data_IF_438843624672
#
_entry.id   IF_438843624672
#
_cell.length_a   1.000
_cell.length_b   1.000
_cell.length_c   1.000
_cell.angle_alpha   90.00
_cell.angle_beta   90.00
_cell.angle_gamma   90.00
#
_symmetry.space_group_name_H-M   'P 1'
#
loop_
_entity.id
_entity.type
_entity.pdbx_description
1 polymer ?
#
# COMPACT_ATOMS: atom_id res chain seq x y z
N UNK A 1 19.26 5.09 -3.45
CA UNK A 1 20.08 5.74 -2.43
C UNK A 1 19.43 7.26 -2.57
N UNK A 2 19.63 7.35 -4.01
CA UNK A 2 19.65 8.87 -4.09
C UNK A 2 18.72 10.05 -3.85
N UNK A 3 17.51 9.28 -3.64
CA UNK A 3 16.16 9.64 -3.14
C UNK A 3 16.06 9.26 -1.55
N UNK A 4 17.28 8.88 -0.88
CA UNK A 4 17.26 8.81 0.31
C UNK A 4 16.08 7.44 0.98
N UNK A 5 16.18 6.27 0.14
CA UNK A 5 15.51 5.02 0.07
C UNK A 5 16.44 4.04 -0.10
N UNK A 6 17.53 3.75 1.01
CA UNK A 6 18.09 2.37 0.68
C UNK A 6 18.42 1.55 1.53
N UNK A 7 18.05 1.69 2.04
CA UNK A 7 17.91 0.28 3.31
C UNK A 7 16.64 -0.52 3.11
N UNK A 8 16.61 -1.81 2.67
CA UNK A 8 15.74 -2.98 2.59
C UNK A 8 15.22 -3.21 4.11
N UNK A 9 14.29 -3.58 4.54
CA UNK A 9 13.80 -3.88 5.98
C UNK A 9 12.84 -5.42 5.56
N UNK A 10 13.49 -6.92 6.15
CA UNK A 10 12.83 -7.62 5.96
C UNK A 10 11.68 -8.19 7.13
N UNK A 11 11.81 -7.06 8.72
CA UNK A 11 11.36 -6.91 9.86
C UNK A 11 10.24 -5.60 9.07
N UNK A 12 8.51 -6.29 9.58
CA UNK A 12 7.19 -4.90 9.17
C UNK A 12 7.70 -4.16 10.38
N UNK A 13 8.21 -4.09 11.69
CA UNK A 13 8.09 -2.97 12.77
C UNK A 13 9.40 -2.82 12.44
N UNK A 14 10.31 -2.94 11.89
CA UNK A 14 11.82 -1.80 11.29
C UNK A 14 11.56 -1.35 10.17
N UNK A 15 10.86 -1.19 9.00
CA UNK A 15 9.88 -0.76 7.85
C UNK A 15 9.06 0.75 8.11
N UNK A 16 9.07 1.58 7.34
CA UNK A 16 8.79 2.65 7.22
C UNK A 16 7.32 2.69 5.96
N UNK A 17 8.01 2.12 4.90
CA UNK A 17 7.22 1.93 3.75
C UNK A 17 6.51 0.44 3.11
N UNK A 18 5.78 0.32 2.91
CA UNK A 18 5.42 -0.91 2.30
C UNK A 18 5.14 -0.61 1.05
N UNK A 19 5.90 -1.75 -0.18
CA UNK A 19 5.99 -1.69 -1.73
C UNK A 19 4.63 -3.17 -1.99
N UNK A 20 3.27 -2.52 -2.17
CA UNK A 20 2.80 -3.84 -2.54
C UNK A 20 2.88 -4.46 -4.06
N UNK A 21 3.01 -5.44 -4.46
CA UNK A 21 3.48 -5.53 -5.57
C UNK A 21 2.82 -6.99 -6.19
N UNK A 22 2.49 -6.88 -7.27
CA UNK A 22 1.49 -8.28 -7.78
C UNK A 22 0.09 -8.26 -7.97
N UNK A 23 -0.36 -9.57 -7.75
CA UNK A 23 -1.87 -9.81 -7.96
C UNK A 23 -2.03 -10.50 -6.24
N UNK A 24 -2.98 -9.73 -5.91
CA UNK A 24 -3.47 -10.58 -4.91
C UNK A 24 -4.45 -11.22 -4.01
N UNK A 25 -4.48 -12.57 -3.80
CA UNK A 25 -5.32 -13.13 -3.52
C UNK A 25 -6.35 -13.00 -2.88
N UNK A 26 -7.68 -13.16 -2.26
CA UNK A 26 -8.19 -13.14 -1.19
C UNK A 26 -7.58 -14.17 0.19
N UNK A 27 -6.68 -15.06 -0.38
CA UNK A 27 -6.66 -16.12 0.29
C UNK A 27 -4.99 -15.13 1.16
N UNK A 28 -5.01 -14.26 0.51
CA UNK A 28 -3.43 -13.00 1.21
C UNK A 28 -3.92 -12.22 1.71
N UNK A 29 -4.89 -11.28 1.45
CA UNK A 29 -5.43 -10.35 1.78
C UNK A 29 -5.25 -10.16 3.25
N UNK A 30 -5.87 -11.31 4.33
CA UNK A 30 -5.63 -11.07 5.41
C UNK A 30 -3.92 -10.77 5.71
N UNK A 31 -3.11 -11.91 5.56
CA UNK A 31 -1.82 -11.75 5.55
C UNK A 31 -1.23 -10.46 5.51
N UNK A 32 -1.46 -9.63 4.32
CA UNK A 32 -0.84 -8.33 4.02
C UNK A 32 -1.32 -7.53 4.82
N UNK A 33 -2.80 -7.70 5.22
CA UNK A 33 -3.23 -6.06 6.49
C UNK A 33 -2.42 -6.74 7.61
N UNK A 34 -2.56 -8.12 7.58
CA UNK A 34 -1.80 -8.19 9.10
C UNK A 34 -0.13 -7.22 9.09
N UNK A 35 0.67 -7.79 8.14
CA UNK A 35 1.93 -7.51 7.81
C UNK A 35 1.67 -5.41 7.96
N UNK A 36 0.74 -4.88 7.52
CA UNK A 36 0.43 -3.12 7.47
C UNK A 36 0.17 -3.16 9.08
N UNK A 37 -0.64 -4.04 9.96
CA UNK A 37 -0.54 -3.46 11.16
C UNK A 37 0.15 -3.82 11.84
N UNK A 38 1.47 -4.86 12.02
CA UNK A 38 2.35 -4.93 12.73
C UNK A 38 3.34 -3.85 12.11
N UNK A 39 3.64 -2.96 11.30
CA UNK A 39 4.38 -1.71 10.79
C UNK A 39 4.40 -0.34 11.64
N UNK A 40 5.39 -0.06 12.52
CA UNK A 40 5.23 1.30 13.37
C UNK A 40 4.70 2.27 12.64
N UNK A 41 4.20 3.49 13.33
CA UNK A 41 3.75 4.81 12.26
C UNK A 41 4.94 5.47 12.78
N UNK A 42 5.10 6.39 11.79
CA UNK A 42 4.63 6.31 10.21
C UNK A 42 4.16 5.77 9.21
N UNK A 43 3.66 4.80 8.76
CA UNK A 43 3.88 3.89 7.61
C UNK A 43 2.82 4.66 6.27
N UNK A 44 3.82 4.01 5.36
CA UNK A 44 3.45 4.26 3.81
C UNK A 44 2.93 2.89 3.37
N UNK A 45 2.35 3.42 2.33
CA UNK A 45 1.54 1.94 1.06
C UNK A 45 1.77 2.76 -0.38
N UNK A 46 2.75 2.27 -0.97
CA UNK A 46 2.67 2.28 -2.72
C UNK A 46 2.24 1.16 -3.13
N UNK A 47 1.40 1.19 -4.01
CA UNK A 47 0.80 0.16 -4.80
C UNK A 47 1.49 0.15 -6.39
N UNK A 48 2.28 -0.70 -6.03
CA UNK A 48 2.78 -1.02 -7.85
C UNK A 48 2.39 -2.17 -9.07
N UNK A 49 2.04 -1.20 -9.51
CA UNK A 49 1.65 -2.18 -10.86
C UNK A 49 -0.11 -2.20 -11.09
N UNK A 50 -0.59 -2.63 -12.65
CA UNK A 50 -1.85 -2.71 -12.65
C UNK A 50 -2.92 -3.48 -11.35
N UNK A 51 -1.70 -4.64 -11.49
CA UNK A 51 -2.37 -5.85 -10.62
C UNK A 51 -2.52 -5.44 -8.92
N UNK A 52 -1.83 -4.78 -8.60
CA UNK A 52 -2.04 -4.49 -7.31
C UNK A 52 -2.69 -3.19 -7.24
N UNK A 53 -2.88 -2.24 -8.48
CA UNK A 53 -3.34 -1.18 -8.38
C UNK A 53 -5.22 -1.82 -7.97
N UNK A 54 -5.62 -2.16 -8.85
CA UNK A 54 -6.88 -2.36 -9.88
C UNK A 54 -7.27 -3.51 -9.93
N UNK A 55 -6.35 -5.21 -9.71
CA UNK A 55 -6.48 -6.11 -10.09
C UNK A 55 -5.98 -6.59 -11.51
N UNK A 56 -5.84 -5.45 -12.24
CA UNK A 56 -5.17 -5.78 -13.76
C UNK A 56 -6.17 -6.30 -14.42
N UNK A 57 -5.78 -7.24 -15.25
CA UNK A 57 -6.27 -8.15 -16.54
C UNK A 57 -7.06 -9.21 -15.72
N UNK A 58 -6.90 -9.48 -14.21
CA UNK A 58 -7.23 -10.48 -13.65
C UNK A 58 -8.63 -10.39 -13.10
N UNK A 59 -9.68 -10.41 -13.32
CA UNK A 59 -10.73 -9.76 -13.06
C UNK A 59 -11.26 -11.51 -12.60
N UNK A 60 -11.33 -12.61 -11.94
CA UNK A 60 -11.71 -13.56 -10.85
C UNK A 60 -12.19 -13.40 -9.58
N UNK A 61 -13.21 -13.78 -9.11
CA UNK A 61 -13.58 -14.01 -7.74
C UNK A 61 -12.45 -14.09 -6.49
N UNK A 62 -11.35 -14.62 -6.56
CA UNK A 62 -10.29 -15.48 -5.94
C UNK A 62 -8.90 -14.91 -6.05
N UNK A 63 -9.19 -13.52 -6.78
CA UNK A 63 -8.46 -12.39 -7.03
C UNK A 63 -8.97 -10.94 -6.45
N UNK A 64 -8.11 -9.95 -5.22
CA UNK A 64 -8.51 -9.11 -4.98
C UNK A 64 -8.66 -8.00 -5.89
N UNK A 65 -9.73 -6.89 -5.98
CA UNK A 65 -9.31 -6.40 -7.20
C UNK A 65 -9.22 -4.52 -6.59
N UNK A 66 -7.64 -4.71 -6.45
CA UNK A 66 -6.88 -3.25 -6.02
C UNK A 66 -7.10 -3.50 -4.51
N UNK A 67 -4.69 -3.22 -3.94
CA UNK A 67 -5.06 -3.05 -2.77
C UNK A 67 -5.75 -2.37 -1.75
N UNK A 68 -6.65 -1.12 -2.28
CA UNK A 68 -6.63 -0.08 -1.52
C UNK A 68 -8.72 -0.60 -0.88
N UNK A 69 -9.01 -1.84 -1.26
CA UNK A 69 -9.88 -2.10 -0.62
C UNK A 69 -10.09 -2.36 0.43
N UNK A 70 -8.03 -3.27 0.83
CA UNK A 70 -7.77 -3.74 2.22
C UNK A 70 -6.47 -2.78 3.19
N UNK A 71 -5.95 -1.52 2.38
CA UNK A 71 -5.17 -0.77 3.10
C UNK A 71 -5.51 1.05 1.84
N UNK A 72 -4.89 1.54 3.30
CA UNK A 72 -4.82 3.03 2.73
C UNK A 72 -3.65 2.97 1.89
N UNK A 73 -4.12 2.98 0.94
CA UNK A 73 -2.56 3.28 -0.57
C UNK A 73 -2.24 4.97 -0.83
N UNK A 74 -1.19 5.21 -0.40
CA UNK A 74 -0.57 6.50 -0.72
C UNK A 74 -0.45 6.91 -1.90
N UNK A 75 0.08 6.62 -2.70
CA UNK A 75 0.73 6.26 -3.97
C UNK A 75 0.49 5.21 -4.96
N UNK A 76 -0.20 5.67 -6.28
CA UNK A 76 -0.21 4.38 -7.56
C UNK A 76 1.33 4.38 -8.45
N UNK A 77 1.50 3.50 -8.75
CA UNK A 77 2.55 3.15 -9.56
C UNK A 77 1.82 2.55 -10.81
N UNK A 78 1.24 3.38 -12.12
CA UNK A 78 0.74 2.37 -13.23
C UNK A 78 2.00 1.52 -14.18
N UNK A 79 1.66 0.72 -15.11
CA UNK A 79 2.41 -0.54 -15.63
C UNK A 79 1.92 -1.72 -15.06
N UNK A 80 2.27 -2.39 -16.06
CA UNK A 80 2.86 -4.09 -16.06
C UNK A 80 3.70 -4.72 -16.91
N UNK A 81 4.59 -4.84 -16.30
CA UNK A 81 5.23 -3.63 -15.13
C UNK A 81 5.36 -2.22 -15.23
N UNK A 82 5.71 -1.77 -14.10
CA UNK A 82 6.29 -0.54 -14.42
C UNK A 82 7.35 -0.66 -14.55
N UNK A 83 7.71 0.75 -15.66
CA UNK A 83 9.41 1.06 -15.27
C UNK A 83 9.76 1.21 -14.32
N UNK A 84 11.55 1.27 -14.23
CA UNK A 84 11.80 1.81 -13.04
C UNK A 84 11.42 3.62 -12.91
N UNK A 85 11.73 4.37 -14.08
CA UNK A 85 11.75 5.42 -13.73
C UNK A 85 10.22 5.79 -13.17
N UNK A 86 9.53 5.18 -12.92
CA UNK A 86 7.62 5.19 -12.94
C UNK A 86 8.11 4.89 -11.10
N UNK A 87 8.62 4.27 -10.77
CA UNK A 87 8.77 3.51 -9.28
C UNK A 87 9.45 5.06 -8.55
N UNK A 88 10.88 5.28 -9.31
CA UNK A 88 11.45 6.56 -8.39
C UNK A 88 10.69 7.62 -8.72
N UNK A 89 9.97 7.64 -9.53
CA UNK A 89 8.33 9.46 -9.67
C UNK A 89 7.93 8.91 -8.29
N UNK A 90 7.42 7.83 -8.38
CA UNK A 90 6.23 7.50 -7.25
C UNK A 90 6.59 7.91 -5.61
N UNK A 91 8.60 7.71 -5.41
CA UNK A 91 8.95 8.18 -4.10
C UNK A 91 9.28 9.32 -4.24
N UNK A 92 9.23 10.26 -5.17
CA UNK A 92 9.24 11.72 -5.26
C UNK A 92 8.03 11.94 -5.07
N UNK A 93 7.07 11.89 -5.73
CA UNK A 93 5.60 11.86 -5.41
C UNK A 93 5.31 11.97 -3.72
N UNK A 94 5.68 10.63 -3.33
CA UNK A 94 5.73 10.41 -1.95
C UNK A 94 5.74 11.68 -0.75
N UNK A 95 7.26 11.93 -1.34
CA UNK A 95 8.03 13.06 -0.38
C UNK A 95 7.37 13.91 -0.89
N UNK A 96 6.58 14.58 -1.65
CA UNK A 96 5.89 16.29 -2.42
C UNK A 96 4.91 15.76 -1.62
N UNK A 97 4.17 14.71 -1.54
CA UNK A 97 2.79 14.72 -0.45
C UNK A 97 3.02 15.25 0.88
N UNK A 98 3.86 14.54 1.43
CA UNK A 98 4.41 14.65 2.57
C UNK A 98 4.59 16.04 3.19
N UNK A 99 5.33 16.67 2.27
CA UNK A 99 5.85 18.08 2.46
C UNK A 99 4.48 18.84 2.56
N UNK A 100 3.70 18.82 1.06
CA UNK A 100 2.74 19.77 1.29
C UNK A 100 1.36 19.35 2.36
N UNK A 101 0.96 18.53 2.76
CA UNK A 101 -0.21 18.10 3.33
C UNK A 101 0.19 18.12 4.96
N UNK A 102 1.42 17.09 5.34
CA UNK A 102 2.06 17.08 6.74
C UNK A 102 1.29 15.78 7.27
N UNK A 103 2.51 15.77 7.98
CA UNK A 103 1.88 14.12 9.08
C UNK A 103 0.86 14.33 9.55
N UNK A 104 0.27 14.90 10.16
CA UNK A 104 -0.47 14.84 11.37
C UNK A 104 -1.99 14.88 10.53
N UNK A 105 -2.15 15.64 9.48
CA UNK A 105 -3.24 15.93 8.34
C UNK A 105 -3.78 14.49 7.71
N UNK A 106 -2.50 14.07 7.47
CA UNK A 106 -2.63 12.62 6.82
C UNK A 106 -3.03 11.12 7.54
N UNK A 107 -2.63 11.35 8.71
CA UNK A 107 -2.54 10.55 9.97
C UNK A 107 -4.29 10.49 10.41
N UNK A 108 -4.98 11.89 10.60
CA UNK A 108 -6.37 11.61 10.32
C UNK A 108 -7.07 10.94 9.25
N UNK A 109 -6.07 11.16 8.14
CA UNK A 109 -7.62 10.90 6.77
C UNK A 109 -7.06 9.04 6.63
N UNK A 110 -5.82 8.87 7.43
CA UNK A 110 -5.68 7.40 6.85
C UNK A 110 -5.89 6.51 8.00
N UNK A 111 -6.19 7.26 9.55
CA UNK A 111 -7.33 6.34 10.53
C UNK A 111 -8.93 6.24 9.89
N UNK A 112 -9.27 7.00 9.28
CA UNK A 112 -10.59 7.61 8.75
C UNK A 112 -10.67 6.81 7.72
N UNK A 113 -9.75 6.14 6.95
CA UNK A 113 -10.20 5.11 6.05
C UNK A 113 -10.01 4.09 6.37
N UNK A 114 -9.00 3.43 7.38
CA UNK A 114 -8.90 2.36 8.50
C UNK A 114 -10.13 1.75 8.40
N UNK A 115 -10.92 3.11 9.50
CA UNK A 115 -11.98 2.64 10.11
C UNK A 115 -13.34 2.09 8.96
N UNK A 116 -12.96 3.02 7.51
CA UNK A 116 -14.01 2.74 6.71
C UNK A 116 -13.96 1.22 6.02
N UNK A 117 -12.87 0.89 5.99
CA UNK A 117 -11.73 -0.43 5.51
C UNK A 117 -12.31 -1.58 6.23
N UNK A 118 -12.16 -1.44 7.35
CA UNK A 118 -12.18 -1.87 8.70
C UNK A 118 -13.94 -2.75 8.69
N UNK A 119 -14.77 -1.77 8.33
CA UNK A 119 -16.27 -2.00 8.58
C UNK A 119 -16.54 -2.77 7.30
N UNK A 120 -16.42 -2.68 5.83
CA UNK A 120 -16.58 -2.90 4.68
C UNK A 120 -15.97 -4.25 4.64
N UNK A 121 -14.59 -4.66 5.29
CA UNK A 121 -14.18 -5.73 4.99
C UNK A 121 -13.78 -6.78 6.44
N UNK A 122 -14.83 -6.59 7.26
CA UNK A 122 -15.06 -7.52 8.28
C UNK A 122 -14.66 -8.99 8.57
N UNK A 123 -15.39 -9.64 7.44
CA UNK A 123 -15.24 -11.07 7.09
C UNK A 123 -13.72 -11.14 7.00
N UNK A 124 -12.72 -10.34 6.01
CA UNK A 124 -11.61 -10.43 5.71
C UNK A 124 -10.46 -9.93 6.79
N UNK A 125 -10.65 -9.43 7.48
CA UNK A 125 -9.84 -9.12 8.58
C UNK A 125 -9.81 -9.38 10.08
N UNK A 126 -11.09 -10.17 10.50
CA UNK A 126 -11.62 -10.96 11.99
C UNK A 126 -10.63 -12.43 11.90
N UNK A 127 -10.28 -12.54 12.41
CA UNK A 127 -9.12 -13.62 13.10
C UNK A 127 -9.07 -13.89 14.44
#
# INVERSE_FOLDING_TARGET
>A
ARFGAERPSFSPRQADMILVLGTITYKMAPVLRQIYDQMAEPKFVISVGACASSGGMFNTYGVLQGVDRILPVDVYVPGCPPRPEAILDALVKLQTKLKTQGLEARRQEVMQKIQELNERNKPLVVR
#
